data_IF_870241612280
#
_entry.id   IF_870241612280
#
_cell.length_a   1.000
_cell.length_b   1.000
_cell.length_c   1.000
_cell.angle_alpha   90.00
_cell.angle_beta   90.00
_cell.angle_gamma   90.00
#
_symmetry.space_group_name_H-M   'P 1'
#
loop_
_entity.id
_entity.type
_entity.pdbx_description
1 polymer ?
#
# COMPACT_ATOMS: atom_id res chain seq x y z
N UNK A 1 12.04 -15.60 -17.27
CA UNK A 1 11.64 -17.16 -17.75
C UNK A 1 10.25 -16.92 -17.06
N UNK A 2 9.10 -17.98 -17.74
CA UNK A 2 8.04 -18.16 -16.95
C UNK A 2 8.11 -18.82 -16.16
N UNK A 3 7.21 -19.28 -15.15
CA UNK A 3 6.90 -20.94 -14.46
C UNK A 3 5.54 -21.36 -15.15
N UNK A 4 4.66 -22.44 -14.86
CA UNK A 4 3.70 -23.28 -15.04
C UNK A 4 2.26 -22.35 -15.06
N UNK A 5 2.65 -21.50 -14.22
CA UNK A 5 1.39 -20.70 -13.72
C UNK A 5 2.04 -19.36 -14.95
N UNK A 6 2.15 -19.03 -15.73
CA UNK A 6 2.68 -18.01 -16.63
C UNK A 6 3.51 -16.85 -15.89
N UNK A 7 3.97 -17.02 -14.63
CA UNK A 7 4.69 -16.14 -13.54
C UNK A 7 5.87 -15.67 -14.10
N UNK A 8 6.62 -14.74 -14.39
CA UNK A 8 7.89 -14.34 -14.66
C UNK A 8 8.39 -14.84 -13.47
N UNK A 9 9.92 -16.27 -14.17
CA UNK A 9 10.30 -16.13 -12.40
C UNK A 9 11.52 -15.50 -12.46
N UNK A 10 12.27 -14.29 -13.46
CA UNK A 10 13.54 -13.97 -13.20
C UNK A 10 12.48 -12.39 -13.27
N UNK A 11 13.62 -11.30 -13.12
CA UNK A 11 12.99 -9.78 -13.75
C UNK A 11 14.82 -8.95 -13.82
N UNK A 12 15.53 -9.17 -14.82
CA UNK A 12 16.97 -8.95 -14.81
C UNK A 12 17.95 -9.18 -14.21
N UNK A 13 18.02 -10.75 -14.53
CA UNK A 13 18.83 -11.35 -14.08
C UNK A 13 18.61 -11.88 -12.32
N UNK A 14 18.06 -11.45 -11.44
CA UNK A 14 17.47 -11.76 -10.23
C UNK A 14 16.05 -12.69 -10.12
N UNK A 15 16.00 -13.42 -9.51
CA UNK A 15 15.36 -14.67 -9.08
C UNK A 15 13.56 -13.54 -8.70
N UNK A 16 12.77 -14.49 -8.85
CA UNK A 16 11.42 -13.84 -8.87
C UNK A 16 10.81 -15.22 -7.66
N UNK A 17 10.37 -14.70 -6.29
CA UNK A 17 9.86 -16.05 -5.77
C UNK A 17 8.24 -15.58 -5.72
N UNK A 18 7.29 -16.91 -5.43
CA UNK A 18 5.80 -16.26 -4.96
C UNK A 18 5.68 -17.18 -4.09
N UNK A 19 4.36 -16.61 -3.27
CA UNK A 19 3.84 -17.80 -2.48
C UNK A 19 2.67 -18.62 -3.09
N UNK A 20 1.80 -19.64 -2.39
CA UNK A 20 1.36 -20.58 -3.13
C UNK A 20 -0.10 -19.81 -4.02
N UNK A 21 -0.75 -18.72 -3.45
CA UNK A 21 -2.12 -17.51 -3.84
C UNK A 21 -1.25 -16.88 -4.94
N UNK A 22 0.20 -17.41 -5.26
CA UNK A 22 1.07 -16.41 -6.11
C UNK A 22 0.97 -14.81 -5.80
N UNK A 23 1.30 -14.02 -4.89
CA UNK A 23 2.24 -12.91 -4.54
C UNK A 23 3.06 -13.07 -4.64
N UNK A 24 4.05 -12.32 -5.10
CA UNK A 24 5.40 -11.76 -5.30
C UNK A 24 5.97 -11.73 -3.70
N UNK A 25 6.52 -12.80 -3.20
CA UNK A 25 7.28 -12.58 -1.85
C UNK A 25 9.17 -12.04 -1.80
N UNK A 26 9.40 -11.88 -3.06
CA UNK A 26 10.67 -11.52 -3.41
C UNK A 26 11.17 -11.29 -5.01
N UNK A 27 11.50 -9.95 -4.87
CA UNK A 27 12.34 -9.78 -6.45
C UNK A 27 13.48 -9.61 -6.52
N UNK A 28 14.57 -10.60 -5.36
CA UNK A 28 15.91 -10.06 -5.42
C UNK A 28 16.38 -9.57 -4.76
N UNK A 29 15.85 -7.86 -4.08
CA UNK A 29 16.24 -6.97 -3.84
C UNK A 29 15.12 -6.71 -2.84
N UNK A 30 13.71 -6.66 -2.49
CA UNK A 30 12.92 -6.80 -1.81
C UNK A 30 12.22 -8.05 -1.37
N UNK A 31 12.06 -7.78 0.64
CA UNK A 31 10.89 -8.81 0.11
C UNK A 31 9.74 -8.46 0.32
N UNK A 32 8.47 -9.21 0.37
CA UNK A 32 6.84 -8.63 0.23
C UNK A 32 6.38 -9.65 0.96
N UNK A 33 5.26 -9.09 1.80
CA UNK A 33 4.77 -9.31 2.80
C UNK A 33 3.40 -9.29 2.50
N UNK A 34 2.55 -10.67 2.89
CA UNK A 34 0.42 -10.46 2.52
C UNK A 34 0.19 -10.60 3.72
N UNK A 35 -0.56 -9.97 3.82
CA UNK A 35 -1.78 -10.35 4.92
C UNK A 35 -3.31 -12.04 4.31
N UNK A 36 -3.61 -12.40 5.83
CA UNK A 36 -4.47 -13.39 5.12
C UNK A 36 -5.60 -13.35 3.41
N UNK A 37 -5.33 -11.80 3.58
CA UNK A 37 -6.59 -11.25 2.09
C UNK A 37 -6.10 -10.97 1.26
N UNK A 38 -4.58 -11.74 1.10
CA UNK A 38 -3.68 -11.70 0.13
C UNK A 38 -3.65 -9.77 -0.66
N UNK A 39 -3.57 -9.24 0.72
CA UNK A 39 -2.99 -7.83 -0.03
C UNK A 39 -1.77 -7.09 1.00
N UNK A 40 -1.03 -6.59 0.39
CA UNK A 40 0.30 -5.98 0.89
C UNK A 40 0.70 -5.37 1.75
N UNK A 41 1.04 -6.01 2.88
CA UNK A 41 1.20 -5.48 3.99
C UNK A 41 2.53 -4.80 4.48
N UNK A 42 3.62 -5.02 3.68
CA UNK A 42 5.33 -4.61 3.87
C UNK A 42 5.61 -4.89 2.95
N UNK A 43 6.55 -3.85 2.18
CA UNK A 43 7.83 -3.97 1.51
C UNK A 43 9.18 -3.69 2.60
N UNK A 44 10.10 -4.87 2.56
CA UNK A 44 11.06 -4.73 3.51
C UNK A 44 12.39 -5.08 2.62
N UNK A 45 13.25 -3.90 2.65
CA UNK A 45 14.72 -4.28 1.91
C UNK A 45 15.78 -4.39 2.92
N UNK A 46 16.92 -5.14 2.76
CA UNK A 46 17.97 -5.04 3.49
C UNK A 46 17.58 -5.78 5.04
N UNK A 47 16.61 -5.99 5.00
CA UNK A 47 15.86 -6.47 6.44
C UNK A 47 14.66 -5.62 7.34
N UNK A 48 15.05 -3.92 6.78
CA UNK A 48 14.57 -2.78 6.85
C UNK A 48 12.92 -2.94 6.32
N UNK A 49 11.97 -2.28 7.30
CA UNK A 49 11.01 -2.02 7.00
C UNK A 49 10.71 -0.60 6.02
N UNK A 50 11.00 -0.86 4.71
CA UNK A 50 10.54 0.40 3.85
C UNK A 50 9.24 0.94 3.88
N UNK A 51 8.34 -0.04 3.68
CA UNK A 51 6.88 0.34 3.10
C UNK A 51 5.81 -0.17 4.02
N UNK A 52 5.11 -0.03 4.85
CA UNK A 52 3.68 -1.01 5.72
C UNK A 52 2.44 -0.40 5.31
N UNK A 53 1.18 -1.07 5.04
CA UNK A 53 0.12 -0.80 4.62
C UNK A 53 -0.93 -1.37 5.81
N UNK A 54 -2.03 -0.89 5.79
CA UNK A 54 -3.16 -1.19 6.41
C UNK A 54 -4.68 -1.09 5.82
N UNK A 55 -5.14 -1.94 6.07
CA UNK A 55 -6.62 -1.52 5.31
C UNK A 55 -7.77 -2.13 6.57
N UNK A 56 -9.44 -1.81 5.84
CA UNK A 56 -10.22 -1.53 6.07
C UNK A 56 -10.88 -3.07 5.98
N UNK A 57 -12.16 -3.50 6.39
CA UNK A 57 -12.91 -4.84 6.01
C UNK A 57 -13.54 -4.27 4.56
N UNK A 58 -13.17 -3.03 3.95
CA UNK A 58 -13.60 -3.38 2.26
C UNK A 58 -12.44 -3.72 1.52
N UNK A 59 -11.07 -3.46 2.35
CA UNK A 59 -9.59 -3.66 1.59
C UNK A 59 -9.39 -2.40 1.58
N UNK A 60 -10.00 -1.48 1.69
CA UNK A 60 -9.28 -0.02 1.35
C UNK A 60 -8.19 0.33 2.08
N UNK A 61 -7.01 1.35 2.13
CA UNK A 61 -5.84 1.43 2.70
C UNK A 61 -6.21 2.33 3.49
N UNK A 62 -5.84 1.82 5.03
CA UNK A 62 -6.42 3.15 6.02
C UNK A 62 -5.22 3.64 6.21
N UNK A 63 -3.92 2.83 6.20
CA UNK A 63 -2.74 3.82 6.48
C UNK A 63 -1.15 3.02 5.15
N UNK A 64 -0.93 4.07 5.24
CA UNK A 64 0.70 3.92 4.62
C UNK A 64 1.84 4.55 5.39
N UNK A 65 2.64 3.76 5.64
CA UNK A 65 4.02 4.45 6.33
C UNK A 65 5.05 3.79 5.21
N UNK A 66 6.18 4.81 5.24
CA UNK A 66 7.04 5.25 4.20
C UNK A 66 8.29 5.27 4.87
N UNK A 67 9.12 4.68 5.02
CA UNK A 67 10.23 4.96 5.47
C UNK A 67 10.08 5.93 7.02
N UNK A 68 9.11 5.26 7.51
CA UNK A 68 8.92 5.68 8.93
C UNK A 68 7.66 7.40 9.01
N UNK A 69 7.31 7.09 7.59
CA UNK A 69 6.45 8.35 7.80
C UNK A 69 4.93 8.09 7.39
N UNK A 70 4.01 8.13 8.37
CA UNK A 70 2.88 7.45 8.29
C UNK A 70 1.95 8.40 8.00
N UNK A 71 0.79 7.84 6.55
CA UNK A 71 0.08 9.00 6.24
C UNK A 71 -1.33 7.64 6.56
N UNK A 72 -2.58 8.49 7.11
CA UNK A 72 -3.76 7.71 7.54
C UNK A 72 -4.95 8.56 6.39
N UNK A 73 -5.97 7.64 6.17
CA UNK A 73 -6.61 7.94 4.96
C UNK A 73 -8.19 7.62 6.15
N UNK A 74 -8.97 8.56 5.53
CA UNK A 74 -10.41 8.29 6.49
C UNK A 74 -11.37 8.66 5.00
N UNK A 75 -12.21 7.69 5.19
CA UNK A 75 -13.32 7.27 3.95
C UNK A 75 -14.78 7.64 4.55
N UNK A 76 -15.42 8.55 3.65
CA UNK A 76 -16.97 8.57 4.07
C UNK A 76 -17.34 7.67 2.49
N UNK A 77 -18.61 7.03 2.40
CA UNK A 77 -19.06 6.09 1.76
C UNK A 77 -17.65 4.96 1.46
N UNK A 78 -17.54 5.02 0.22
CA UNK A 78 -16.36 4.61 -0.87
C UNK A 78 -15.54 5.72 -1.33
N UNK A 79 -15.75 6.95 -0.73
CA UNK A 79 -14.80 8.13 -0.88
C UNK A 79 -13.42 8.34 -0.39
N UNK A 80 -12.41 8.29 -0.35
CA UNK A 80 -11.63 9.34 0.61
C UNK A 80 -11.82 10.73 0.53
N UNK A 81 -11.86 11.01 1.61
CA UNK A 81 -12.06 12.35 2.06
C UNK A 81 -11.18 13.15 2.87
N UNK A 82 -10.23 12.39 3.47
CA UNK A 82 -9.44 13.00 4.21
C UNK A 82 -7.59 12.16 4.39
N UNK A 83 -6.95 13.02 4.08
CA UNK A 83 -5.50 11.94 4.19
C UNK A 83 -5.05 13.07 5.64
N UNK A 84 -3.96 12.46 5.96
CA UNK A 84 -3.59 12.64 7.12
C UNK A 84 -1.88 12.24 7.71
N UNK A 85 -1.00 13.19 7.83
CA UNK A 85 0.27 13.09 7.68
C UNK A 85 0.68 13.79 9.16
N UNK A 86 0.59 13.07 9.99
CA UNK A 86 1.08 13.63 11.55
C UNK A 86 0.01 14.13 11.91
N UNK A 87 0.74 15.76 11.83
CA UNK A 87 -0.62 16.42 12.58
C UNK A 87 -1.12 17.60 11.85
N UNK A 88 -0.76 17.21 10.18
CA UNK A 88 -1.46 18.00 9.07
C UNK A 88 -2.73 17.21 8.74
N UNK A 89 -3.75 17.93 8.24
CA UNK A 89 -4.94 16.90 7.69
C UNK A 89 -4.96 17.99 6.35
N UNK A 90 -5.38 16.99 5.30
CA UNK A 90 -4.82 17.29 3.77
C UNK A 90 -6.72 16.90 3.45
N UNK A 91 -7.56 17.45 3.45
CA UNK A 91 -9.06 17.56 2.86
C UNK A 91 -8.69 17.24 1.41
N UNK A 92 -9.55 15.19 0.96
CA UNK A 92 -8.93 15.33 -0.47
C UNK A 92 -10.64 15.44 -1.28
N UNK A 93 -11.47 15.43 -0.72
CA UNK A 93 -12.70 15.66 -1.40
C UNK A 93 -12.91 17.63 -0.77
N UNK A 94 -12.79 18.69 -1.84
CA UNK A 94 -13.16 20.10 -1.90
C UNK A 94 -13.66 19.85 -3.22
N UNK A 95 -14.98 19.64 -3.75
CA UNK A 95 -15.19 19.42 -4.57
C UNK A 95 -17.17 19.61 -4.81
N UNK A 96 -17.77 19.81 -3.83
CA UNK A 96 -18.96 19.98 -3.43
C UNK A 96 -19.70 21.03 -2.62
N UNK A 97 -19.59 22.83 -3.42
CA UNK A 97 -19.83 23.09 -2.61
C UNK A 97 -19.22 23.63 -1.29
N UNK A 98 -18.12 24.36 -1.28
CA UNK A 98 -17.78 25.61 -0.22
C UNK A 98 -17.33 26.47 -0.69
N UNK A 99 -18.69 27.73 -0.73
CA UNK A 99 -17.68 29.19 -1.01
C UNK A 99 -17.47 29.49 0.06
N UNK A 100 -15.50 30.48 0.11
CA UNK A 100 -15.24 30.23 1.38
C UNK A 100 -15.65 31.54 1.23
N UNK A 101 -16.36 32.18 2.45
CA UNK A 101 -16.46 33.15 3.29
C UNK A 101 -15.72 33.01 4.39
N UNK A 102 -14.26 34.18 4.23
CA UNK A 102 -13.79 34.66 5.21
C UNK A 102 -14.56 35.33 6.15
N UNK A 103 -14.71 35.28 7.48
CA UNK A 103 -14.99 36.24 8.49
C UNK A 103 -13.57 36.78 8.43
#
# INVERSE_FOLDING_TARGET
MRNLNDRETSFNGQALTYDANGNLTSDGTNTYTWNARNQLAQISQGGAVQLSFSYDAFGRRTSKTVQGTATQFLYDGMNAVQETQGGTINPILIGLEHVVIRF
#
